data_IF_653394209073
#
_entry.id   IF_653394209073
#
_cell.length_a   1.000
_cell.length_b   1.000
_cell.length_c   1.000
_cell.angle_alpha   90.00
_cell.angle_beta   90.00
_cell.angle_gamma   90.00
#
_symmetry.space_group_name_H-M   'P 1'
#
loop_
_entity.id
_entity.type
_entity.pdbx_description
1 polymer ?
#
# COMPACT_ATOMS: atom_id res chain seq x y z
N UNK A 1 3.70 -18.07 4.71
CA UNK A 1 4.43 -16.63 4.58
C UNK A 1 3.14 -15.48 3.76
N UNK A 2 3.82 -14.17 4.32
CA UNK A 2 2.64 -12.89 3.80
C UNK A 2 3.03 -12.21 2.96
N UNK A 3 2.37 -11.63 2.11
CA UNK A 3 2.61 -10.38 1.66
C UNK A 3 2.52 -8.99 2.84
N UNK A 4 2.85 -8.62 3.21
CA UNK A 4 3.14 -7.07 4.13
C UNK A 4 2.57 -6.41 3.43
N UNK A 5 2.40 -4.93 3.54
CA UNK A 5 2.70 -3.70 3.30
C UNK A 5 2.36 -2.73 4.36
N UNK A 6 3.09 -1.57 4.26
CA UNK A 6 3.31 -0.37 5.17
C UNK A 6 2.72 0.74 4.61
N UNK A 7 1.90 1.65 4.36
CA UNK A 7 1.96 2.86 4.09
C UNK A 7 2.12 3.53 5.20
N UNK A 8 2.47 4.82 4.73
CA UNK A 8 2.73 6.05 5.77
C UNK A 8 2.84 7.27 4.75
N UNK A 9 2.37 8.96 5.27
CA UNK A 9 3.29 10.03 5.01
C UNK A 9 4.46 10.41 5.88
N UNK A 10 5.77 10.16 5.03
CA UNK A 10 6.96 11.01 6.18
C UNK A 10 7.49 11.99 4.89
N UNK A 11 6.73 12.38 4.70
CA UNK A 11 7.25 13.28 3.30
C UNK A 11 7.24 14.94 4.43
N UNK A 12 8.36 15.89 3.52
CA UNK A 12 8.23 17.56 4.02
C UNK A 12 7.43 17.86 3.49
N UNK A 13 5.98 17.17 3.23
CA UNK A 13 5.17 18.00 2.36
C UNK A 13 3.83 17.62 1.29
N UNK A 14 2.54 17.94 2.17
CA UNK A 14 1.49 17.26 1.56
C UNK A 14 1.06 17.30 0.19
N UNK A 15 1.69 17.16 -0.70
CA UNK A 15 1.55 16.97 -1.88
C UNK A 15 2.68 15.69 -3.02
N UNK A 16 3.68 15.89 -2.17
CA UNK A 16 5.02 14.62 -3.03
C UNK A 16 6.10 14.48 -2.14
N UNK A 17 6.62 12.98 -2.38
CA UNK A 17 7.53 12.87 -2.25
C UNK A 17 8.73 13.13 -2.56
N UNK A 18 9.87 13.60 -2.17
CA UNK A 18 11.17 14.01 -2.63
C UNK A 18 12.21 12.83 -2.86
N UNK A 19 12.85 13.45 -4.00
CA UNK A 19 13.57 12.63 -5.01
C UNK A 19 14.70 11.71 -3.70
N UNK A 20 15.34 12.80 -2.76
CA UNK A 20 15.83 12.56 -1.77
C UNK A 20 15.41 11.46 -0.69
N UNK A 21 14.45 11.56 -0.50
CA UNK A 21 13.41 10.73 0.61
C UNK A 21 13.35 9.11 -0.29
N UNK A 22 12.89 9.18 -1.60
CA UNK A 22 12.76 7.69 -2.19
C UNK A 22 14.22 6.73 -2.46
N UNK A 23 15.46 8.07 -2.59
CA UNK A 23 16.85 7.37 -2.89
C UNK A 23 16.87 6.48 -1.52
N UNK A 24 16.73 6.88 -0.22
CA UNK A 24 17.26 6.76 0.99
C UNK A 24 16.58 5.54 1.23
N UNK A 25 15.29 5.75 1.10
CA UNK A 25 14.09 4.23 1.46
C UNK A 25 14.82 3.05 0.55
N UNK A 26 14.67 3.51 -0.47
CA UNK A 26 15.28 2.20 -1.59
C UNK A 26 17.05 1.56 -1.48
N UNK A 27 17.66 2.59 -0.73
CA UNK A 27 18.97 1.98 -0.12
C UNK A 27 18.68 1.40 1.49
N UNK A 28 17.94 1.65 2.14
CA UNK A 28 17.66 0.82 3.43
C UNK A 28 17.01 -0.29 3.28
N UNK A 29 16.04 -0.59 2.68
CA UNK A 29 14.68 -1.35 2.05
C UNK A 29 15.51 -2.82 1.98
N UNK A 30 16.62 -2.89 1.27
CA UNK A 30 17.96 -3.91 1.32
C UNK A 30 17.87 -4.80 2.78
N UNK A 31 18.06 -3.91 3.95
CA UNK A 31 18.45 -4.43 4.95
C UNK A 31 17.30 -5.51 5.57
N UNK A 32 16.10 -5.20 4.89
CA UNK A 32 14.71 -6.08 5.12
C UNK A 32 14.84 -7.96 4.93
N UNK A 33 15.82 -7.99 4.20
CA UNK A 33 16.06 -9.58 3.95
C UNK A 33 17.25 -9.79 4.60
N UNK A 34 18.24 -9.08 5.56
CA UNK A 34 19.24 -9.51 6.41
C UNK A 34 18.38 -9.79 7.29
N UNK A 35 17.46 -9.45 7.92
CA UNK A 35 16.53 -9.69 8.98
C UNK A 35 15.39 -11.11 8.69
N UNK A 36 15.16 -11.62 7.41
CA UNK A 36 14.72 -12.82 6.84
C UNK A 36 13.30 -12.50 6.08
N UNK A 37 13.17 -11.04 5.57
CA UNK A 37 12.18 -11.34 4.36
C UNK A 37 12.70 -11.98 3.33
N UNK A 38 11.70 -12.79 2.21
CA UNK A 38 12.44 -13.11 1.44
C UNK A 38 12.47 -11.81 0.43
N UNK A 39 11.61 -10.82 0.25
CA UNK A 39 11.82 -9.98 -0.77
C UNK A 39 11.15 -8.83 -0.19
N UNK A 40 11.49 -7.57 0.08
CA UNK A 40 11.02 -6.13 -0.30
C UNK A 40 11.26 -4.95 -1.03
N UNK A 41 10.46 -4.23 -1.03
CA UNK A 41 10.01 -3.04 -2.37
C UNK A 41 9.47 -2.15 -1.89
N UNK A 42 9.86 -0.67 -2.15
CA UNK A 42 9.00 0.51 -2.07
C UNK A 42 7.96 0.37 -3.48
N UNK A 43 7.15 0.02 -2.73
CA UNK A 43 6.01 -0.43 -3.99
C UNK A 43 5.25 0.38 -4.56
N UNK A 44 4.73 1.34 -4.07
CA UNK A 44 3.57 2.67 -4.34
C UNK A 44 4.71 3.94 -3.33
N UNK A 45 3.98 5.00 -4.26
CA UNK A 45 4.35 6.15 -3.87
C UNK A 45 3.22 7.23 -4.66
N UNK A 46 2.13 7.38 -3.91
CA UNK A 46 1.11 8.27 -4.26
C UNK A 46 0.86 9.38 -3.55
N UNK A 47 1.10 10.15 -4.63
CA UNK A 47 1.23 11.50 -3.81
C UNK A 47 2.62 11.51 -2.79
N UNK A 48 2.25 11.61 -1.63
CA UNK A 48 3.19 12.35 -0.48
C UNK A 48 3.73 10.93 0.04
N UNK A 49 2.43 9.67 0.15
CA UNK A 49 2.75 8.69 0.36
C UNK A 49 3.67 7.51 0.19
N UNK A 50 4.12 6.80 0.45
CA UNK A 50 5.15 5.65 0.33
C UNK A 50 4.38 4.58 1.00
N UNK A 51 4.26 3.39 0.22
CA UNK A 51 4.42 1.89 0.50
C UNK A 51 5.75 1.10 0.27
N UNK A 52 5.98 0.35 1.56
CA UNK A 52 6.68 -0.19 1.82
C UNK A 52 6.45 -1.67 1.64
N UNK A 53 6.44 -2.64 1.03
CA UNK A 53 6.06 -3.92 0.88
C UNK A 53 7.19 -5.00 1.21
N UNK A 54 6.73 -6.39 1.31
CA UNK A 54 7.63 -7.52 1.81
C UNK A 54 6.92 -9.03 1.93
N UNK A 55 7.45 -9.52 1.06
CA UNK A 55 7.21 -11.53 1.39
C UNK A 55 7.54 -11.97 2.77
N UNK A 56 7.17 -12.18 3.40
CA UNK A 56 7.92 -12.64 4.59
C UNK A 56 7.32 -14.40 5.18
N UNK A 57 7.76 -14.85 6.04
CA UNK A 57 7.91 -15.72 6.45
C UNK A 57 6.67 -15.65 7.71
N UNK A 58 5.68 -16.26 8.34
CA UNK A 58 5.07 -15.89 9.04
C UNK A 58 5.55 -15.64 10.49
N UNK A 59 6.30 -16.65 10.70
CA UNK A 59 7.61 -16.19 12.22
C UNK A 59 8.36 -15.24 12.45
N UNK A 60 8.50 -14.04 11.23
CA UNK A 60 9.38 -13.11 10.82
C UNK A 60 8.44 -11.71 10.83
N UNK A 61 7.03 -12.01 10.70
CA UNK A 61 6.02 -11.27 10.18
C UNK A 61 6.64 -10.19 11.13
N UNK A 62 6.36 -9.93 12.63
CA UNK A 62 6.76 -8.64 13.33
C UNK A 62 8.16 -8.27 13.18
N UNK A 63 9.11 -8.84 13.24
CA UNK A 63 10.38 -8.46 13.09
C UNK A 63 10.50 -7.26 11.60
N UNK A 64 10.14 -8.00 10.71
CA UNK A 64 9.93 -7.19 9.13
C UNK A 64 9.16 -6.20 9.34
N UNK A 65 8.13 -6.03 10.21
CA UNK A 65 7.06 -4.87 9.86
C UNK A 65 7.68 -4.23 10.87
N UNK A 66 8.18 -4.41 11.83
CA UNK A 66 9.27 -3.80 12.50
C UNK A 66 10.43 -2.91 12.52
N UNK A 67 10.81 -3.81 11.22
CA UNK A 67 12.01 -3.42 10.44
C UNK A 67 11.47 -2.17 9.18
N UNK A 68 10.10 -2.53 8.78
CA UNK A 68 10.17 -1.04 7.74
C UNK A 68 9.35 0.19 8.57
N UNK A 69 9.07 0.18 9.62
CA UNK A 69 8.22 1.36 10.42
C UNK A 69 9.90 1.85 10.98
N UNK A 70 11.15 1.08 10.94
CA UNK A 70 12.45 1.24 11.57
C UNK A 70 13.09 2.76 10.27
N UNK A 71 12.56 2.00 8.95
CA UNK A 71 13.46 2.23 7.84
C UNK A 71 12.53 3.56 7.41
N UNK A 72 11.30 3.64 7.56
CA UNK A 72 10.09 4.79 7.70
C UNK A 72 10.91 6.00 8.30
N UNK A 73 11.04 5.52 9.62
CA UNK A 73 11.07 6.88 10.70
C UNK A 73 12.68 7.44 10.75
N UNK A 74 13.69 6.20 10.63
CA UNK A 74 15.25 6.60 9.96
C UNK A 74 15.04 7.93 9.12
N UNK A 75 14.41 7.63 7.48
CA UNK A 75 14.17 8.33 6.44
C UNK A 75 13.30 9.29 6.75
N UNK A 76 12.02 9.15 7.56
CA UNK A 76 11.68 10.71 7.57
C UNK A 76 11.87 11.89 7.51
N UNK A 77 11.31 12.87 6.54
CA UNK A 77 11.44 14.18 6.37
C UNK A 77 10.62 14.80 7.77
N UNK A 78 9.14 14.51 7.93
CA UNK A 78 8.33 15.08 8.61
C UNK A 78 8.52 13.45 9.53
N UNK A 79 8.36 13.23 10.91
CA UNK A 79 7.68 12.03 11.04
C UNK A 79 5.91 11.02 10.90
N UNK A 80 5.36 12.34 10.84
CA UNK A 80 4.01 12.26 10.09
C UNK A 80 3.65 11.03 10.76
N UNK A 81 2.42 9.89 10.00
CA UNK A 81 2.07 9.21 10.60
C UNK A 81 3.06 7.99 11.22
N UNK A 82 4.31 8.14 11.41
CA UNK A 82 5.24 7.29 12.20
C UNK A 82 5.18 7.75 13.71
N UNK A 83 4.30 8.84 14.24
CA UNK A 83 4.98 9.84 15.35
C UNK A 83 3.41 8.95 16.16
N UNK A 84 1.74 8.80 15.36
CA UNK A 84 0.41 8.10 15.73
C UNK A 84 1.20 6.90 16.10
N UNK A 85 1.89 6.13 15.78
CA UNK A 85 2.19 4.60 16.57
C UNK A 85 2.32 4.61 17.94
N UNK A 86 1.66 3.85 18.53
CA UNK A 86 1.92 3.77 20.35
C UNK A 86 1.87 2.58 20.75
N UNK A 87 2.67 2.45 21.65
CA UNK A 87 2.39 1.04 22.60
C UNK A 87 1.39 0.51 23.38
N UNK A 88 0.25 1.60 23.80
CA UNK A 88 -1.21 1.25 23.74
C UNK A 88 -2.38 2.27 23.02
N UNK A 89 -3.27 1.13 22.79
CA UNK A 89 -4.53 1.62 22.27
C UNK A 89 -5.38 2.72 22.85
N UNK A 90 -5.08 3.54 23.56
CA UNK A 90 -5.35 4.72 24.44
C UNK A 90 -4.65 5.73 23.86
N UNK A 91 -3.58 5.49 23.29
CA UNK A 91 -2.09 6.56 22.47
C UNK A 91 -2.30 6.18 21.17
N UNK A 92 -2.83 5.68 20.93
CA UNK A 92 -2.81 5.48 19.52
C UNK A 92 -3.66 6.39 18.58
N UNK A 93 -2.79 7.23 17.62
CA UNK A 93 -3.39 8.41 17.01
C UNK A 93 -3.14 7.94 15.34
N UNK A 94 -3.86 9.05 14.22
CA UNK A 94 -3.03 8.75 13.00
C UNK A 94 -1.90 8.62 12.45
N UNK A 95 -2.36 7.23 12.07
CA UNK A 95 -0.52 6.41 11.94
C UNK A 95 -0.68 5.60 11.08
N UNK A 96 0.12 5.21 10.65
CA UNK A 96 0.82 4.53 9.56
C UNK A 96 -0.58 3.38 8.89
N UNK A 97 -0.38 3.01 7.67
CA UNK A 97 -1.70 2.05 7.06
C UNK A 97 -0.92 0.92 6.59
N UNK A 98 -1.59 0.03 7.08
CA UNK A 98 -1.05 -1.27 6.94
C UNK A 98 -1.87 -2.63 6.60
N UNK A 99 -1.39 -3.44 5.27
CA UNK A 99 -2.02 -4.85 5.27
C UNK A 99 -1.18 -5.92 5.16
N UNK A 100 -2.15 -7.10 5.75
CA UNK A 100 -1.36 -8.29 5.05
C UNK A 100 -2.03 -9.39 4.81
N UNK A 101 -1.83 -10.21 3.38
CA UNK A 101 -2.55 -11.01 2.79
C UNK A 101 -1.51 -12.48 2.59
N UNK A 102 -2.00 -13.39 3.22
CA UNK A 102 -1.85 -15.32 3.01
C UNK A 102 -1.38 -15.29 1.40
N UNK A 103 -0.04 -15.64 1.36
CA UNK A 103 0.56 -15.70 -0.02
C UNK A 103 0.62 -17.54 -0.33
N UNK A 104 0.63 -18.53 -1.11
CA UNK A 104 0.16 -19.70 -1.79
C UNK A 104 2.29 -19.73 -1.53
N UNK A 105 2.65 -21.06 -0.46
CA UNK A 105 4.33 -21.13 -0.81
C UNK A 105 4.37 -21.97 -2.11
N UNK A 106 3.57 -22.50 -2.39
CA UNK A 106 3.78 -23.61 -3.50
C UNK A 106 4.59 -23.12 -5.21
N UNK A 107 4.47 -21.64 -4.73
CA UNK A 107 4.57 -21.27 -6.48
C UNK A 107 5.74 -19.87 -6.24
N UNK A 108 5.80 -18.76 -6.87
CA UNK A 108 6.56 -17.42 -7.26
C UNK A 108 5.36 -16.29 -6.19
N UNK A 109 5.92 -15.85 -5.12
CA UNK A 109 4.80 -14.98 -4.90
C UNK A 109 4.18 -13.38 -5.64
N UNK A 110 3.51 -13.41 -6.08
CA UNK A 110 3.26 -12.63 -6.51
C UNK A 110 1.54 -11.68 -6.34
N UNK A 111 1.55 -10.22 -6.39
CA UNK A 111 0.64 -9.50 -5.16
C UNK A 111 -0.11 -8.21 -6.36
N UNK A 112 -0.44 -7.71 -5.82
CA UNK A 112 -1.66 -6.08 -6.34
C UNK A 112 -1.20 -5.88 -5.21
N UNK A 113 -0.77 -4.40 -5.72
CA UNK A 113 -1.17 -3.15 -4.12
C UNK A 113 -1.46 -1.80 -4.37
N UNK A 114 -2.39 -1.57 -4.26
CA UNK A 114 -3.04 0.05 -4.25
C UNK A 114 -3.24 0.39 -2.94
N UNK A 115 -2.12 1.98 -3.30
CA UNK A 115 -2.35 2.47 -2.16
C UNK A 115 -3.07 3.82 -2.27
N UNK A 116 -3.76 4.43 -1.33
CA UNK A 116 -4.63 5.72 -1.58
C UNK A 116 -3.95 6.80 -1.14
N UNK A 117 -4.01 8.08 -1.49
CA UNK A 117 -3.76 9.11 -0.57
C UNK A 117 -4.75 10.35 -0.63
N UNK A 118 -5.59 10.76 0.20
CA UNK A 118 -6.33 11.89 0.38
C UNK A 118 -6.37 13.10 0.19
N UNK A 119 -7.21 13.71 0.00
CA UNK A 119 -7.02 15.25 -0.08
C UNK A 119 -8.35 15.70 -0.28
N UNK A 120 -8.80 15.84 1.04
CA UNK A 120 -9.88 15.88 1.64
C UNK A 120 -10.85 15.02 1.22
N UNK A 121 -10.82 14.11 0.57
CA UNK A 121 -11.36 12.61 0.54
C UNK A 121 -11.51 11.51 1.45
N UNK A 122 -11.37 11.93 2.84
CA UNK A 122 -10.86 11.02 3.75
C UNK A 122 -12.70 10.68 4.71
N UNK A 123 -13.66 11.39 4.14
CA UNK A 123 -14.95 11.04 4.64
C UNK A 123 -15.52 9.91 3.43
N UNK A 124 -14.55 9.40 2.48
CA UNK A 124 -15.15 8.33 1.51
C UNK A 124 -14.39 7.35 1.47
N UNK A 125 -12.41 7.73 1.43
CA UNK A 125 -11.76 6.72 0.87
C UNK A 125 -12.01 5.33 1.21
N UNK A 126 -12.74 5.11 2.88
CA UNK A 126 -12.88 3.59 3.80
C UNK A 126 -14.01 3.53 2.51
N UNK A 127 -14.54 3.59 1.93
CA UNK A 127 -15.82 2.98 1.26
C UNK A 127 -15.04 2.58 -0.04
N UNK A 128 -14.42 3.37 -0.63
CA UNK A 128 -13.47 2.99 -1.92
C UNK A 128 -12.60 1.65 -1.57
N UNK A 129 -11.86 2.04 -0.55
CA UNK A 129 -11.21 0.70 -0.28
C UNK A 129 -11.87 -0.39 -0.11
N UNK A 130 -13.00 -0.27 0.66
CA UNK A 130 -13.91 -1.95 0.78
C UNK A 130 -14.20 -2.11 -0.44
N UNK A 131 -14.77 -1.08 -1.96
CA UNK A 131 -15.16 -1.32 -3.21
C UNK A 131 -14.31 -1.96 -3.74
N UNK A 132 -12.68 -1.99 -3.68
CA UNK A 132 -11.42 -2.18 -3.96
C UNK A 132 -11.27 -4.03 -3.81
N UNK A 133 -11.20 -4.11 -2.56
CA UNK A 133 -11.12 -5.54 -1.61
C UNK A 133 -12.57 -6.27 -2.67
N UNK A 134 -13.97 -5.63 -2.25
CA UNK A 134 -15.04 -6.77 -3.18
C UNK A 134 -15.02 -6.48 -3.71
N UNK A 135 -14.26 -6.21 -5.10
CA UNK A 135 -13.79 -6.30 -6.34
C UNK A 135 -12.69 -7.81 -6.60
N UNK A 136 -12.01 -8.09 -5.95
CA UNK A 136 -11.38 -9.00 -6.27
C UNK A 136 -11.86 -9.82 -5.16
N UNK A 137 -12.41 -10.03 -4.21
CA UNK A 137 -13.19 -11.34 -3.50
C UNK A 137 -14.08 -12.54 -4.20
N UNK A 138 -13.31 -13.30 -4.54
CA UNK A 138 -13.95 -14.43 -5.13
C UNK A 138 -13.65 -14.78 -6.64
N UNK A 139 -12.68 -13.78 -7.24
CA UNK A 139 -11.88 -13.90 -8.13
C UNK A 139 -11.41 -15.35 -8.37
N UNK A 140 -11.32 -15.56 -9.72
CA UNK A 140 -9.96 -16.95 -9.89
C UNK A 140 -9.46 -16.68 -9.96
N UNK A 141 -7.76 -17.38 -8.89
CA UNK A 141 -6.60 -16.74 -8.79
C UNK A 141 -6.24 -15.79 -8.06
N UNK A 142 -7.00 -15.58 -7.34
CA UNK A 142 -7.03 -14.91 -6.28
C UNK A 142 -6.61 -15.57 -4.97
N UNK A 143 -5.79 -15.68 -4.39
CA UNK A 143 -5.71 -16.60 -2.75
C UNK A 143 -5.82 -15.45 -1.44
N UNK A 144 -5.77 -14.73 -0.92
CA UNK A 144 -6.51 -13.39 -0.39
C UNK A 144 -5.82 -11.93 -0.59
N UNK A 145 -6.98 -11.80 0.38
CA UNK A 145 -6.78 -10.07 -0.31
C UNK A 145 -6.77 -9.67 1.49
N UNK A 146 -5.75 -8.31 1.56
CA UNK A 146 -5.34 -7.38 2.83
C UNK A 146 -5.59 -6.27 2.46
N UNK A 147 -5.88 -5.57 4.01
CA UNK A 147 -6.12 -4.52 4.00
C UNK A 147 -7.78 -3.67 4.41
N UNK A 148 -7.35 -2.58 3.85
CA UNK A 148 -8.66 -1.56 4.11
C UNK A 148 -8.41 -0.39 5.01
N UNK A 149 -9.48 0.54 5.18
CA UNK A 149 -9.33 1.10 6.24
C UNK A 149 -9.81 1.09 7.42
N UNK A 150 -9.46 1.07 8.69
CA UNK A 150 -9.72 0.71 10.26
C UNK A 150 -10.92 1.40 10.30
N UNK A 151 -11.66 0.33 10.96
CA UNK A 151 -12.85 0.55 11.74
C UNK A 151 -12.28 0.48 13.05
N UNK A 152 -12.17 1.69 13.96
CA UNK A 152 -11.36 1.74 15.04
C UNK A 152 -9.82 1.26 15.25
N UNK A 153 -8.81 1.08 16.35
CA UNK A 153 -7.71 1.37 16.54
C UNK A 153 -7.42 -0.29 16.34
N UNK A 154 -6.01 -0.38 15.62
CA UNK A 154 -5.72 -1.42 15.13
C UNK A 154 -3.90 -1.57 15.63
N UNK A 155 -3.93 -3.23 16.22
CA UNK A 155 -2.75 -3.81 16.58
C UNK A 155 -1.90 -4.35 15.10
N UNK A 156 -0.51 -3.42 15.09
CA UNK A 156 0.19 -3.95 13.89
C UNK A 156 1.17 -4.79 14.54
N UNK A 157 1.40 -6.11 13.82
CA UNK A 157 2.37 -7.17 15.03
C UNK A 157 3.25 -6.56 14.82
N UNK A 158 4.18 -6.48 15.90
CA UNK A 158 5.94 -6.37 16.21
C UNK A 158 6.19 -4.46 16.14
N UNK A 159 4.88 -4.03 15.66
CA UNK A 159 5.13 -2.44 15.77
C UNK A 159 3.90 -1.69 17.11
N UNK A 160 3.26 -1.68 16.71
CA UNK A 160 2.25 -0.84 18.23
C UNK A 160 0.67 -0.75 17.69
N UNK A 161 -0.03 -0.17 18.14
CA UNK A 161 -1.79 0.49 17.82
C UNK A 161 -1.27 1.26 17.04
N UNK A 162 -2.74 1.86 15.93
CA UNK A 162 -2.62 2.91 15.12
C UNK A 162 -4.31 3.23 15.08
N UNK A 163 -4.39 3.98 15.69
CA UNK A 163 -6.19 4.54 14.99
C UNK A 163 -6.65 4.57 13.93
N UNK A 164 -7.74 4.61 13.63
CA UNK A 164 -8.54 4.63 12.82
C UNK A 164 -8.93 6.18 11.81
N UNK A 165 -8.17 7.10 12.61
CA UNK A 165 -7.53 8.25 11.95
C UNK A 165 -6.98 8.41 10.58
N UNK A 166 -6.54 7.17 10.80
CA UNK A 166 -5.35 7.15 9.20
C UNK A 166 -6.41 6.86 7.89
N UNK A 167 -6.22 7.95 7.26
CA UNK A 167 -6.71 8.29 6.21
C UNK A 167 -6.43 7.84 4.75
N UNK A 168 -5.42 6.79 4.91
CA UNK A 168 -4.58 6.49 3.38
C UNK A 168 -4.89 5.15 3.92
N UNK A 169 -5.75 4.26 3.32
CA UNK A 169 -5.60 2.97 2.92
C UNK A 169 -4.31 2.05 2.07
N UNK A 170 -3.97 1.50 2.45
CA UNK A 170 -3.54 0.11 1.68
C UNK A 170 -4.30 -1.26 1.31
N UNK A 171 -4.35 -1.74 0.07
CA UNK A 171 -4.90 -2.53 -0.22
C UNK A 171 -4.07 -3.46 -0.89
N UNK A 172 -4.24 -4.71 -0.61
CA UNK A 172 -3.37 -6.15 -1.26
C UNK A 172 -4.40 -6.75 -1.53
N UNK A 173 -3.77 -8.14 -2.98
CA UNK A 173 -4.00 -9.11 -3.76
C UNK A 173 -3.18 -10.03 -3.72
N UNK A 174 -3.28 -11.43 -3.06
CA UNK A 174 -2.06 -11.84 -3.65
C UNK A 174 -3.03 -12.79 -4.81
N UNK A 175 -1.84 -13.48 -5.51
CA UNK A 175 -2.44 -14.07 -7.11
C UNK A 175 -1.78 -14.97 -7.15
N UNK A 176 -2.15 -15.91 -7.72
CA UNK A 176 -1.17 -17.44 -8.06
C UNK A 176 -1.08 -17.71 -9.40
N UNK A 177 -1.97 -16.87 -10.30
CA UNK A 177 -0.92 -16.74 -11.77
C UNK A 177 -1.06 -15.69 -12.22
N UNK A 178 0.14 -15.21 -13.17
CA UNK A 178 0.27 -13.99 -13.15
C UNK A 178 0.16 -13.30 -14.12
N UNK A 179 -0.94 -14.30 -15.24
CA UNK A 179 -1.94 -13.96 -16.32
C UNK A 179 -3.41 -13.45 -15.72
N UNK A 180 -3.05 -13.67 -14.69
CA UNK A 180 -4.49 -13.17 -14.00
C UNK A 180 -4.36 -11.59 -13.29
N UNK A 181 -3.24 -11.24 -13.11
CA UNK A 181 -2.60 -9.70 -12.58
C UNK A 181 -3.69 -8.99 -13.08
N UNK A 182 -3.48 -8.77 -14.39
CA UNK A 182 -4.06 -7.46 -15.64
C UNK A 182 -5.75 -7.71 -14.97
N UNK A 183 -6.42 -9.13 -15.25
CA UNK A 183 -7.69 -8.78 -15.08
C UNK A 183 -8.42 -8.50 -13.61
N UNK A 184 -7.38 -8.99 -12.32
CA UNK A 184 -7.44 -8.87 -10.70
C UNK A 184 -7.55 -7.48 -10.74
N UNK A 185 -6.42 -6.24 -11.19
CA UNK A 185 -5.73 -5.26 -11.12
C UNK A 185 -6.99 -4.12 -11.81
N UNK A 186 -7.41 -4.96 -12.86
CA UNK A 186 -8.36 -4.41 -13.56
C UNK A 186 -9.76 -4.05 -13.18
N UNK A 187 -10.15 -5.07 -12.74
CA UNK A 187 -11.40 -5.03 -11.52
C UNK A 187 -11.43 -4.05 -10.55
N UNK A 188 -10.20 -4.30 -9.54
CA UNK A 188 -9.91 -3.22 -8.56
C UNK A 188 -10.01 -2.41 -8.50
N UNK A 189 -9.58 -1.53 -9.71
CA UNK A 189 -9.05 0.04 -10.12
C UNK A 189 -10.72 -0.07 -10.88
N UNK A 190 -11.17 -0.33 -11.27
CA UNK A 190 -12.57 -0.34 -11.93
C UNK A 190 -13.74 -0.02 -11.08
N UNK A 191 -13.30 -0.64 -9.71
CA UNK A 191 -14.32 -0.42 -8.56
C UNK A 191 -13.84 0.82 -8.05
N UNK A 192 -12.63 1.10 -8.02
CA UNK A 192 -12.07 2.31 -7.07
C UNK A 192 -12.55 3.58 -8.07
N UNK A 193 -12.63 3.36 -9.63
CA UNK A 193 -12.31 4.81 -10.24
C UNK A 193 -14.17 4.69 -10.43
N UNK A 194 -14.86 3.68 -10.45
CA UNK A 194 -16.43 3.80 -10.71
C UNK A 194 -16.79 4.63 -9.21
N UNK A 195 -15.89 5.13 -8.02
CA UNK A 195 -16.19 5.99 -6.62
C UNK A 195 -16.05 7.91 -7.93
N UNK A 196 -17.31 8.62 -7.07
CA UNK A 196 -16.87 9.94 -7.59
C UNK A 196 -15.49 10.55 -6.97
N UNK A 197 -15.01 11.20 -7.86
CA UNK A 197 -13.73 12.41 -7.21
C UNK A 197 -12.65 11.25 -6.94
N UNK A 198 -12.35 10.14 -7.46
CA UNK A 198 -11.23 9.12 -7.30
C UNK A 198 -10.30 9.05 -8.90
N UNK A 199 -9.18 8.98 -8.49
CA UNK A 199 -8.13 9.53 -10.05
C UNK A 199 -6.93 8.53 -9.58
N UNK A 200 -6.70 7.71 -10.75
CA UNK A 200 -5.56 6.76 -10.96
C UNK A 200 -4.24 7.83 -11.13
N UNK A 201 -3.14 7.54 -10.65
CA UNK A 201 -1.76 7.92 -10.51
C UNK A 201 -1.23 7.10 -11.23
N UNK A 202 0.02 7.74 -11.69
CA UNK A 202 1.33 6.84 -11.68
C UNK A 202 2.43 7.20 -10.35
N UNK A 203 2.96 6.10 -10.21
CA UNK A 203 3.76 5.48 -9.18
C UNK A 203 4.70 7.38 -9.29
N UNK A 204 4.59 7.63 -7.87
CA UNK A 204 5.49 9.13 -7.77
C UNK A 204 5.13 10.11 -8.11
N UNK A 205 3.85 10.35 -9.16
CA UNK A 205 3.14 11.83 -9.51
C UNK A 205 2.91 12.86 -8.39
N UNK A 206 3.05 14.21 -8.57
CA UNK A 206 2.72 14.38 -7.29
C UNK A 206 1.45 14.63 -7.36
N UNK A 207 0.70 15.27 -6.58
CA UNK A 207 -1.28 15.30 -6.04
C UNK A 207 -1.34 16.67 -6.81
N UNK A 208 -1.95 16.47 -8.32
CA UNK A 208 -2.30 17.52 -9.32
C UNK A 208 -4.02 17.42 -9.31
N UNK A 209 -4.39 17.24 -8.13
CA UNK A 209 -6.23 16.92 -8.42
C UNK A 209 -6.72 18.23 -7.18
N UNK A 210 -8.35 18.32 -7.59
CA UNK A 210 -8.83 19.35 -7.00
C UNK A 210 -8.99 18.89 -5.44
N UNK A 211 -9.11 19.27 -4.13
CA UNK A 211 -9.84 18.92 -3.37
C UNK A 211 -11.48 18.29 -3.26
N UNK A 212 -11.22 17.92 -2.23
CA UNK A 212 -12.66 16.82 -2.19
C UNK A 212 -12.42 15.45 -2.67
N UNK A 213 -11.12 15.04 -3.10
CA UNK A 213 -10.36 13.60 -3.68
C UNK A 213 -10.04 12.80 -3.18
N UNK A 214 -9.63 11.88 -3.82
CA UNK A 214 -8.85 10.49 -3.78
C UNK A 214 -7.97 9.98 -4.90
N UNK A 215 -6.54 10.29 -4.39
CA UNK A 215 -6.02 9.53 -5.72
C UNK A 215 -5.06 8.20 -4.93
N UNK A 216 -4.86 7.06 -5.86
CA UNK A 216 -4.33 5.74 -6.13
C UNK A 216 -3.57 5.83 -6.72
N UNK A 217 -2.21 5.28 -6.82
CA UNK A 217 -1.20 4.31 -6.99
C UNK A 217 -1.36 2.48 -7.19
N UNK A 218 -1.32 1.81 -8.21
CA UNK A 218 -1.46 0.53 -8.58
C UNK A 218 0.04 -0.02 -8.72
N UNK A 219 0.32 -1.04 -7.85
CA UNK A 219 1.36 -1.81 -8.29
C UNK A 219 1.40 -3.08 -8.40
N UNK A 220 2.00 -4.06 -9.48
CA UNK A 220 2.09 -5.08 -9.25
C UNK A 220 3.65 -5.96 -8.73
N UNK A 221 4.34 -6.59 -7.56
CA UNK A 221 4.95 -6.82 -7.28
C UNK A 221 5.15 -8.45 -7.31
N UNK A 222 6.02 -8.63 -7.84
CA UNK A 222 6.48 -9.96 -8.48
C UNK A 222 7.95 -10.31 -8.36
N UNK A 223 7.89 -11.16 -7.78
CA UNK A 223 9.27 -11.93 -8.14
C UNK A 223 10.45 -10.60 -7.21
N UNK A 224 9.84 -9.83 -6.32
CA UNK A 224 10.66 -8.82 -6.47
C UNK A 224 11.10 -7.59 -7.07
N UNK A 225 9.98 -8.22 -8.18
CA UNK A 225 9.98 -6.87 -9.47
C UNK A 225 9.01 -5.76 -8.98
N UNK A 226 8.66 -4.49 -9.03
CA UNK A 226 7.55 -3.47 -8.97
C UNK A 226 7.40 -2.76 -10.68
N UNK A 227 6.35 -3.25 -10.72
CA UNK A 227 5.86 -2.96 -11.85
C UNK A 227 4.41 -1.54 -11.60
N UNK A 228 4.51 -0.87 -12.01
CA UNK A 228 3.67 0.81 -11.73
C UNK A 228 2.48 0.14 -13.00
N UNK A 229 0.96 -0.50 -12.50
CA UNK A 229 -0.11 -0.42 -13.46
C UNK A 229 -0.49 0.65 -14.11
N UNK A 230 -0.40 1.42 -13.45
CA UNK A 230 -1.14 2.90 -14.06
C UNK A 230 -0.71 2.95 -15.87
N UNK A 231 0.38 2.83 -15.36
CA UNK A 231 0.94 2.92 -17.58
C UNK A 231 0.13 2.05 -18.41
N UNK A 232 0.51 0.89 -18.10
CA UNK A 232 -0.17 0.19 -19.18
C UNK A 232 -1.80 -0.31 -19.14
N UNK A 233 -2.69 -0.25 -18.11
CA UNK A 233 -3.95 -0.08 -17.88
C UNK A 233 -5.12 1.08 -18.61
N UNK A 234 -3.91 2.40 -18.27
CA UNK A 234 -4.08 3.61 -19.17
C UNK A 234 -4.39 3.86 -20.15
N UNK A 235 -3.41 2.43 -20.91
CA UNK A 235 -3.33 2.56 -22.60
C UNK A 235 -4.62 0.99 -23.12
N UNK A 236 -4.70 0.53 -21.67
CA UNK A 236 -5.63 -0.71 -22.45
C UNK A 236 -7.21 0.03 -22.08
N UNK A 237 -7.22 1.29 -21.27
CA UNK A 237 -8.67 1.42 -20.59
C UNK A 237 -9.03 2.56 -22.04
N UNK A 238 -8.32 2.98 -22.71
CA UNK A 238 -8.39 3.71 -24.25
C UNK A 238 -9.62 3.26 -24.73
N UNK A 239 -10.63 3.88 -25.02
CA UNK A 239 -11.18 4.32 -26.28
C UNK A 239 -10.56 3.92 -27.99
N UNK A 240 -10.50 3.08 -28.62
CA UNK A 240 -9.80 3.00 -29.66
C UNK A 240 -11.04 3.89 -30.64
N UNK A 241 -10.29 5.11 -31.08
CA UNK A 241 -10.83 5.67 -32.45
C UNK A 241 -10.68 5.00 -33.46
#
# INVERSE_FOLDING_TARGET
MKLTSIGADISGNDVSCSMELIKRLKNDIPTLMDIGAHKAALTNITGDDVVISAFVPDEKLEIINAGIVDILRKNAENLGDVDGISETPEGAGEGISYAEANIRQDRYPDGIIIAFDTYGGEPFVKNVAKSVMAAAAGMENVTDIGGGSLDGIRKIPGVGYVSDETDDPVVIATIEDIESIGVVAGAMIGAALGNKNVYMVKRGTPSYVIPGSVILSVSAYMNGNVMDLAVPLAARMRILE
#
